data_IF_766471777109
#
_entry.id   IF_766471777109
#
_cell.length_a   1.000
_cell.length_b   1.000
_cell.length_c   1.000
_cell.angle_alpha   90.00
_cell.angle_beta   90.00
_cell.angle_gamma   90.00
#
_symmetry.space_group_name_H-M   'P 1'
#
loop_
_entity.id
_entity.type
_entity.pdbx_description
1 polymer ?
#
# COMPACT_ATOMS: atom_id res chain seq x y z
N UNK A 1 18.38 -13.22 -20.61
CA UNK A 1 17.03 -13.92 -20.27
C UNK A 1 16.50 -12.68 -19.90
N UNK A 2 14.87 -12.72 -20.20
CA UNK A 2 13.91 -11.75 -19.63
C UNK A 2 13.54 -12.69 -18.49
N UNK A 3 14.04 -11.95 -17.46
CA UNK A 3 12.93 -12.57 -15.98
C UNK A 3 11.93 -12.05 -16.13
N UNK A 4 11.00 -12.53 -16.71
CA UNK A 4 9.23 -12.60 -16.61
C UNK A 4 8.99 -13.06 -14.99
N UNK A 5 8.48 -12.30 -14.28
CA UNK A 5 7.32 -12.51 -13.28
C UNK A 5 6.18 -13.18 -13.29
N UNK A 6 6.05 -14.28 -12.92
CA UNK A 6 5.04 -15.07 -13.76
C UNK A 6 4.13 -15.38 -12.09
N UNK A 7 2.52 -15.31 -12.49
CA UNK A 7 2.19 -15.28 -11.41
C UNK A 7 1.84 -16.95 -11.10
N UNK A 8 1.95 -17.32 -9.84
CA UNK A 8 1.38 -18.75 -9.35
C UNK A 8 0.36 -19.07 -9.45
N UNK A 9 -0.85 -18.43 -9.19
CA UNK A 9 -2.24 -18.41 -9.42
C UNK A 9 -2.98 -18.42 -10.47
N UNK A 10 -2.09 -17.72 -12.05
CA UNK A 10 -2.57 -17.77 -12.97
C UNK A 10 -1.61 -17.53 -13.85
N UNK A 11 -1.38 -18.63 -14.87
CA UNK A 11 -0.76 -18.18 -15.96
C UNK A 11 0.05 -17.07 -16.61
N UNK A 12 -0.53 -15.83 -15.95
CA UNK A 12 0.26 -14.32 -16.69
C UNK A 12 1.46 -14.28 -16.38
N UNK A 13 1.94 -13.72 -17.14
CA UNK A 13 3.36 -13.03 -17.07
C UNK A 13 3.72 -11.54 -16.75
N UNK A 14 4.29 -11.34 -16.29
CA UNK A 14 4.28 -9.64 -16.44
C UNK A 14 6.04 -9.22 -16.66
N UNK A 15 6.39 -8.62 -17.03
CA UNK A 15 7.75 -8.07 -17.70
C UNK A 15 8.47 -7.26 -16.40
N UNK A 16 7.55 -6.66 -15.06
CA UNK A 16 8.07 -6.13 -13.86
C UNK A 16 7.16 -6.66 -13.31
N UNK A 17 7.72 -7.04 -11.59
CA UNK A 17 7.38 -6.73 -9.85
C UNK A 17 6.21 -5.92 -9.57
N UNK A 18 6.36 -4.56 -9.78
CA UNK A 18 5.36 -3.63 -9.77
C UNK A 18 3.77 -4.50 -10.78
N UNK A 19 4.06 -4.64 -11.97
CA UNK A 19 2.51 -5.22 -12.45
C UNK A 19 1.93 -6.62 -11.99
N UNK A 20 3.19 -7.09 -11.52
CA UNK A 20 2.86 -8.54 -11.10
C UNK A 20 1.84 -8.21 -10.09
N UNK A 21 2.30 -7.16 -8.61
CA UNK A 21 1.79 -7.06 -7.44
C UNK A 21 0.63 -6.39 -7.32
N UNK A 22 0.53 -5.42 -8.30
CA UNK A 22 -0.69 -4.95 -8.71
C UNK A 22 -2.37 -5.48 -8.96
N UNK A 23 -1.38 -6.66 -10.08
CA UNK A 23 -2.54 -8.24 -10.70
C UNK A 23 -2.91 -8.57 -9.44
N UNK A 24 -1.82 -9.31 -8.88
CA UNK A 24 -2.36 -9.75 -7.25
C UNK A 24 -2.79 -9.04 -6.57
N UNK A 25 -2.98 -7.60 -6.10
CA UNK A 25 -3.92 -7.40 -5.44
C UNK A 25 -4.89 -7.14 -6.15
N UNK A 26 -5.33 -6.90 -7.25
CA UNK A 26 -6.66 -7.01 -7.67
C UNK A 26 -7.41 -8.51 -7.98
N UNK A 27 -6.37 -9.07 -8.39
CA UNK A 27 -7.17 -10.99 -8.82
C UNK A 27 -6.77 -11.89 -7.69
N UNK A 28 -5.79 -11.77 -7.10
CA UNK A 28 -5.35 -12.76 -6.08
C UNK A 28 -5.37 -11.38 -4.38
N UNK A 29 -6.47 -11.09 -4.27
CA UNK A 29 -6.09 -10.20 -2.66
C UNK A 29 -5.63 -10.83 -1.45
N UNK A 30 -5.78 -12.31 -1.64
CA UNK A 30 -5.23 -13.20 -0.58
C UNK A 30 -4.18 -13.33 -0.59
N UNK A 31 -3.27 -13.49 -1.64
CA UNK A 31 -2.06 -13.53 -1.50
C UNK A 31 -1.13 -12.28 -1.37
N UNK A 32 -1.64 -11.30 -0.97
CA UNK A 32 -0.96 -9.54 -0.68
C UNK A 32 -0.22 -9.65 0.43
N UNK A 33 -0.88 -10.95 1.56
CA UNK A 33 -0.41 -10.79 2.74
C UNK A 33 1.26 -11.86 2.99
N UNK A 34 1.38 -12.70 1.83
CA UNK A 34 2.64 -13.30 1.66
C UNK A 34 3.80 -12.77 1.02
N UNK A 35 3.34 -11.73 0.13
CA UNK A 35 4.21 -11.41 -0.85
C UNK A 35 4.57 -9.96 -0.54
N UNK A 36 4.02 -9.72 0.35
CA UNK A 36 4.27 -8.09 1.18
C UNK A 36 3.73 -8.12 2.31
N UNK A 37 4.65 -8.76 3.90
CA UNK A 37 4.23 -8.16 4.87
C UNK A 37 4.23 -7.23 5.22
N UNK A 38 5.03 -6.06 3.94
CA UNK A 38 5.19 -4.66 4.25
C UNK A 38 4.26 -3.60 3.29
N UNK A 39 3.21 -4.48 2.60
CA UNK A 39 2.57 -3.45 1.81
C UNK A 39 1.15 -3.33 2.71
N UNK A 40 0.45 -3.92 3.81
CA UNK A 40 0.07 -3.57 5.04
C UNK A 40 0.12 -2.97 5.97
N UNK A 41 1.72 -2.76 6.14
CA UNK A 41 1.85 -1.51 6.41
C UNK A 41 1.60 0.02 5.51
N UNK A 42 0.12 0.05 5.29
CA UNK A 42 0.18 1.29 5.16
C UNK A 42 0.87 2.09 5.50
N UNK A 43 1.74 3.15 5.81
CA UNK A 43 2.13 3.99 6.40
C UNK A 43 1.00 4.69 6.86
N UNK A 44 0.48 4.33 8.26
CA UNK A 44 -1.34 5.11 8.91
C UNK A 44 -0.44 6.33 9.69
N UNK A 45 -0.44 7.77 8.88
CA UNK A 45 -0.29 8.64 8.66
C UNK A 45 -1.06 9.26 9.99
N UNK A 46 -0.55 8.95 11.32
CA UNK A 46 -1.42 9.30 12.68
C UNK A 46 -0.96 10.70 12.76
N UNK A 47 -2.11 11.36 12.94
CA UNK A 47 -2.19 12.51 14.02
C UNK A 47 -1.63 12.13 15.56
N UNK A 48 -0.63 12.78 15.87
CA UNK A 48 -0.26 12.57 17.19
C UNK A 48 -0.52 13.37 18.48
N UNK A 49 -1.47 14.23 17.60
CA UNK A 49 -2.89 15.28 18.60
C UNK A 49 -3.71 14.99 18.74
N UNK A 50 -4.51 14.23 17.22
CA UNK A 50 -6.02 13.88 17.20
C UNK A 50 -5.95 12.62 17.02
N UNK A 51 -4.94 11.25 17.07
CA UNK A 51 -4.95 10.38 16.39
C UNK A 51 -5.91 9.56 15.07
N UNK A 52 -6.06 10.97 14.39
CA UNK A 52 -6.43 10.55 13.44
C UNK A 52 -5.77 9.85 12.57
N UNK A 53 -5.75 8.52 12.00
CA UNK A 53 -5.45 7.87 10.74
C UNK A 53 -5.74 8.25 9.55
N UNK A 54 -4.64 8.67 8.56
CA UNK A 54 -4.94 9.10 7.09
C UNK A 54 -3.94 7.97 6.49
N UNK A 55 -4.17 7.50 5.50
CA UNK A 55 -4.01 6.70 4.55
C UNK A 55 -3.04 7.00 3.50
N UNK A 56 -2.46 8.76 3.77
CA UNK A 56 -1.65 9.12 2.92
C UNK A 56 -0.81 10.20 3.08
N UNK A 57 0.26 10.80 3.54
CA UNK A 57 1.12 11.44 4.04
C UNK A 57 0.86 13.01 3.84
N UNK A 58 0.43 13.09 2.48
CA UNK A 58 0.29 14.54 2.20
C UNK A 58 -1.55 15.03 3.16
N UNK A 59 -2.37 13.98 3.11
CA UNK A 59 -3.46 14.38 3.97
C UNK A 59 -3.32 14.98 5.21
N UNK A 60 -2.24 14.13 5.99
CA UNK A 60 -1.68 14.03 7.59
C UNK A 60 -0.97 15.20 7.04
N UNK A 61 -0.22 15.96 6.35
CA UNK A 61 0.57 17.35 6.42
C UNK A 61 -0.28 18.68 6.33
N UNK A 62 -1.47 18.33 5.73
CA UNK A 62 -2.79 19.14 5.73
C UNK A 62 -3.59 18.92 6.46
N UNK A 63 -3.39 17.94 7.21
CA UNK A 63 -4.43 17.91 8.47
C UNK A 63 -3.79 18.82 9.51
N UNK A 64 -2.29 18.42 10.03
CA UNK A 64 -1.12 18.95 11.03
C UNK A 64 -1.56 20.87 10.70
N UNK A 65 -1.71 20.96 9.01
CA UNK A 65 -1.04 22.48 9.19
C UNK A 65 -2.99 23.42 9.88
N UNK A 66 -3.99 22.52 10.02
CA UNK A 66 -5.35 23.11 10.61
C UNK A 66 -6.02 21.94 11.61
N UNK A 67 -4.66 21.34 12.09
CA UNK A 67 -5.31 20.87 13.53
C UNK A 67 -5.45 21.57 14.46
N UNK A 68 -6.38 22.77 14.51
CA UNK A 68 -7.01 23.55 15.50
C UNK A 68 -7.32 22.47 16.76
N UNK A 69 -6.36 21.88 17.14
CA UNK A 69 -6.86 21.08 18.33
C UNK A 69 -5.63 22.06 19.32
N UNK A 70 -6.13 23.36 19.79
CA UNK A 70 -6.26 24.59 20.73
C UNK A 70 -6.69 23.46 21.83
N UNK A 71 -6.42 22.69 22.92
CA UNK A 71 -6.97 22.56 24.20
C UNK A 71 -6.32 24.02 24.89
#
# INVERSE_FOLDING_TARGET
>A
MADNFLCSECSRSYSFRRNLGKHITKCHPSKLEELAPTLRTVPKFICDECDQVFSKQNLLRGHERYCLCNY
#
